data_IF_602105489613
#
_entry.id   IF_602105489613
#
_cell.length_a   1.000
_cell.length_b   1.000
_cell.length_c   1.000
_cell.angle_alpha   90.00
_cell.angle_beta   90.00
_cell.angle_gamma   90.00
#
_symmetry.space_group_name_H-M   'P 1'
#
loop_
_entity.id
_entity.type
_entity.pdbx_description
1 polymer ?
#
# COMPACT_ATOMS: atom_id res chain seq x y z
N UNK A 1 17.93 50.15 -14.35
CA UNK A 1 18.06 49.06 -14.27
C UNK A 1 19.20 48.58 -13.51
N UNK A 2 19.39 47.59 -12.24
CA UNK A 2 20.74 47.76 -11.56
C UNK A 2 20.66 46.18 -11.70
N UNK A 3 21.83 45.92 -12.25
CA UNK A 3 22.62 44.90 -12.09
C UNK A 3 22.40 44.14 -10.50
N UNK A 4 22.35 43.08 -10.41
CA UNK A 4 22.75 42.27 -9.48
C UNK A 4 23.66 41.14 -9.54
N UNK A 5 24.61 41.54 -8.70
CA UNK A 5 25.84 40.10 -8.95
C UNK A 5 25.33 39.21 -8.34
N UNK A 6 26.07 37.55 -9.34
CA UNK A 6 25.29 36.18 -9.31
C UNK A 6 26.78 35.89 -8.00
N UNK A 7 25.89 35.51 -7.10
CA UNK A 7 27.12 34.58 -5.74
C UNK A 7 27.65 33.50 -6.59
N UNK A 8 28.99 33.56 -6.51
CA UNK A 8 29.22 32.15 -7.31
C UNK A 8 29.75 31.29 -5.67
N UNK A 9 28.82 29.78 -5.78
CA UNK A 9 29.07 28.97 -4.81
C UNK A 9 29.73 28.48 -4.84
N UNK A 10 31.20 28.49 -4.41
CA UNK A 10 32.62 27.72 -3.91
C UNK A 10 32.25 26.67 -3.26
N UNK A 11 31.93 25.22 -3.50
CA UNK A 11 31.68 24.30 -2.75
C UNK A 11 32.90 24.00 -1.81
N UNK A 12 33.12 24.03 -0.92
CA UNK A 12 34.76 23.72 -0.30
C UNK A 12 34.29 22.06 -0.65
N UNK A 13 35.65 21.71 -1.14
CA UNK A 13 36.01 20.51 -1.37
C UNK A 13 36.16 20.00 0.37
N UNK A 14 35.48 18.77 0.49
CA UNK A 14 35.93 17.72 1.78
C UNK A 14 37.34 17.95 2.03
N UNK A 15 37.65 17.44 2.75
CA UNK A 15 39.33 17.30 3.44
C UNK A 15 38.96 15.86 3.38
N UNK A 16 40.40 15.67 2.50
CA UNK A 16 40.54 14.41 2.37
C UNK A 16 41.67 13.29 3.49
N UNK A 17 42.22 14.46 4.18
CA UNK A 17 42.90 13.74 5.04
C UNK A 17 42.97 14.48 6.42
N UNK A 18 42.76 14.26 8.22
CA UNK A 18 43.02 14.72 9.13
C UNK A 18 43.97 15.73 9.15
N UNK A 19 43.08 17.02 9.87
CA UNK A 19 44.06 18.35 10.14
C UNK A 19 45.30 17.82 10.91
N UNK A 20 46.27 18.52 12.09
CA UNK A 20 46.81 18.50 13.21
C UNK A 20 45.47 18.73 14.29
N UNK A 21 44.94 19.19 14.19
CA UNK A 21 43.65 19.55 15.08
C UNK A 21 42.73 18.54 15.50
N UNK A 22 42.56 17.76 13.98
CA UNK A 22 41.60 16.54 14.54
C UNK A 22 42.37 15.85 15.18
N UNK A 23 43.55 15.49 14.68
CA UNK A 23 44.85 14.35 15.66
C UNK A 23 44.86 14.53 16.99
N UNK A 24 44.91 16.01 17.45
CA UNK A 24 45.31 16.49 18.81
C UNK A 24 43.83 16.08 19.48
N UNK A 25 42.65 16.18 19.17
CA UNK A 25 41.28 15.83 19.47
C UNK A 25 40.98 14.45 19.44
N UNK A 26 41.21 13.72 18.79
CA UNK A 26 41.22 12.47 18.50
C UNK A 26 42.02 11.77 20.14
N UNK A 27 43.56 12.12 20.03
CA UNK A 27 44.06 11.79 21.46
C UNK A 27 43.60 12.52 22.56
N UNK A 28 42.86 13.54 22.96
CA UNK A 28 42.44 14.05 23.56
C UNK A 28 41.04 13.18 24.13
N UNK A 29 39.77 12.61 23.03
CA UNK A 29 39.14 11.98 23.29
C UNK A 29 39.78 10.28 23.69
N UNK A 30 40.42 10.20 23.38
CA UNK A 30 41.06 8.44 23.77
C UNK A 30 41.25 8.51 25.05
N UNK A 31 42.48 9.75 25.64
CA UNK A 31 42.69 10.16 26.90
C UNK A 31 41.28 10.33 27.97
N UNK A 32 40.51 10.55 26.96
CA UNK A 32 39.36 11.06 28.22
C UNK A 32 38.10 9.34 28.37
N UNK A 33 38.70 8.66 27.38
CA UNK A 33 38.02 7.47 27.07
C UNK A 33 38.64 6.70 27.82
N UNK A 34 40.06 6.27 28.31
CA UNK A 34 41.01 5.77 28.89
C UNK A 34 40.72 6.18 30.23
N UNK A 35 40.54 7.35 30.85
CA UNK A 35 40.33 7.24 32.37
C UNK A 35 38.51 6.78 32.81
N UNK A 36 37.97 6.85 31.67
CA UNK A 36 36.35 6.26 31.82
C UNK A 36 36.75 4.70 32.05
N UNK A 37 37.67 4.12 32.80
CA UNK A 37 36.90 2.47 33.08
C UNK A 37 36.22 2.36 33.40
N UNK A 38 35.81 1.42 32.48
CA UNK A 38 34.42 0.95 32.42
C UNK A 38 33.90 -0.65 33.68
N UNK A 39 33.22 0.13 34.35
CA UNK A 39 32.54 -1.17 35.71
C UNK A 39 32.07 -1.94 34.87
N UNK A 40 32.03 -2.82 34.54
CA UNK A 40 31.33 -3.69 33.89
C UNK A 40 30.14 -4.39 35.04
N UNK A 41 30.46 -4.74 36.22
CA UNK A 41 29.44 -4.92 37.18
C UNK A 41 28.45 -4.19 37.09
N UNK A 42 28.49 -2.84 37.02
CA UNK A 42 27.71 -1.65 36.93
C UNK A 42 27.21 -1.69 35.73
N UNK A 43 27.27 -2.18 34.97
CA UNK A 43 26.83 -1.91 33.27
C UNK A 43 26.42 -3.63 33.09
N UNK A 44 26.41 -4.52 33.71
CA UNK A 44 25.96 -5.88 33.19
C UNK A 44 24.30 -5.59 34.22
N UNK A 45 24.94 -5.15 35.85
CA UNK A 45 23.10 -4.68 36.11
C UNK A 45 22.71 -4.14 35.80
N UNK A 46 23.15 -3.28 34.76
CA UNK A 46 21.92 -2.56 34.09
C UNK A 46 21.20 -3.41 32.92
N UNK A 47 22.15 -3.67 32.19
CA UNK A 47 21.74 -4.43 31.17
C UNK A 47 20.90 -5.91 31.72
N UNK A 48 21.05 -6.55 32.65
CA UNK A 48 20.19 -7.37 33.01
C UNK A 48 18.79 -6.69 33.46
N UNK A 49 18.44 -5.68 34.22
CA UNK A 49 17.48 -4.73 34.35
C UNK A 49 16.97 -4.71 33.50
N UNK A 50 17.56 -4.02 32.49
CA UNK A 50 16.56 -3.94 30.78
C UNK A 50 16.38 -5.09 30.05
N UNK A 51 16.72 -5.67 30.05
CA UNK A 51 16.46 -7.17 29.55
C UNK A 51 14.94 -7.63 29.76
N UNK A 52 14.65 -7.78 28.39
CA UNK A 52 12.99 -8.64 29.01
C UNK A 52 13.08 -9.88 28.97
N UNK A 53 12.43 -10.90 29.35
CA UNK A 53 12.44 -12.37 29.77
C UNK A 53 12.00 -13.17 28.40
N UNK A 54 12.60 -13.97 28.10
CA UNK A 54 12.19 -14.80 26.89
C UNK A 54 10.79 -14.87 27.06
N UNK A 55 9.70 -15.08 26.16
CA UNK A 55 8.27 -14.90 26.13
C UNK A 55 7.92 -16.53 26.16
N UNK A 56 7.27 -17.44 27.01
CA UNK A 56 7.21 -18.49 26.97
C UNK A 56 6.63 -18.98 25.88
N UNK A 57 7.23 -20.72 25.68
CA UNK A 57 6.96 -20.89 24.16
C UNK A 57 5.29 -21.63 24.39
N UNK A 58 4.56 -21.79 23.49
CA UNK A 58 3.16 -22.24 23.91
C UNK A 58 3.47 -23.79 23.91
N UNK A 59 3.06 -24.56 24.97
CA UNK A 59 2.91 -26.10 24.79
C UNK A 59 1.61 -26.35 25.76
N UNK A 60 1.44 -27.10 25.21
CA UNK A 60 -0.06 -28.26 26.35
C UNK A 60 1.07 -29.52 27.18
N UNK A 61 0.45 -29.42 28.33
CA UNK A 61 0.00 -30.31 29.87
C UNK A 61 -0.37 -31.60 29.11
N UNK A 62 0.24 -32.24 28.93
CA UNK A 62 -0.70 -33.90 28.51
C UNK A 62 -0.89 -34.54 30.01
N UNK A 63 0.33 -34.94 30.72
CA UNK A 63 0.10 -35.43 32.32
C UNK A 63 0.42 -34.31 33.12
N UNK A 64 -0.16 -34.77 34.71
CA UNK A 64 -0.05 -34.02 35.84
C UNK A 64 1.36 -33.98 36.11
N UNK A 65 2.51 -35.11 35.40
CA UNK A 65 3.81 -35.48 36.14
C UNK A 65 4.47 -34.32 35.09
N UNK A 66 4.19 -33.91 33.83
CA UNK A 66 5.10 -32.98 33.37
C UNK A 66 5.18 -32.98 31.94
N UNK A 67 4.65 -34.36 31.39
CA UNK A 67 4.93 -34.17 30.50
C UNK A 67 4.27 -33.21 29.72
N UNK A 68 4.82 -32.88 28.29
CA UNK A 68 4.25 -31.28 27.74
C UNK A 68 5.00 -31.97 26.07
N UNK A 69 3.90 -30.91 25.62
CA UNK A 69 4.01 -30.99 23.58
C UNK A 69 4.15 -29.85 23.45
N UNK A 70 4.80 -29.28 22.42
CA UNK A 70 5.15 -27.89 21.83
C UNK A 70 3.98 -27.73 21.26
N UNK A 71 3.04 -26.89 22.00
CA UNK A 71 1.59 -26.68 21.05
C UNK A 71 1.49 -26.78 19.59
N UNK A 72 2.68 -26.28 18.71
CA UNK A 72 2.58 -25.95 17.23
C UNK A 72 3.11 -27.52 16.11
N UNK A 73 2.22 -28.15 16.17
CA UNK A 73 1.54 -28.09 14.50
C UNK A 73 0.14 -28.99 14.72
N UNK A 74 -0.68 -27.82 14.17
CA UNK A 74 -1.88 -28.26 13.85
C UNK A 74 -3.05 -27.42 14.83
N UNK A 75 -3.04 -27.24 15.37
CA UNK A 75 -4.09 -26.70 16.63
C UNK A 75 -5.03 -25.52 16.75
N UNK A 76 -4.03 -24.70 16.50
CA UNK A 76 -4.38 -23.70 15.95
C UNK A 76 -4.04 -23.20 14.14
N UNK A 77 -4.92 -22.85 13.44
CA UNK A 77 -4.81 -22.43 12.11
C UNK A 77 -3.47 -21.34 12.04
N UNK A 78 -2.44 -21.20 11.56
CA UNK A 78 -1.18 -20.64 11.56
C UNK A 78 -2.02 -19.56 9.71
N UNK A 79 -2.69 -19.77 9.32
CA UNK A 79 -3.59 -19.23 7.96
C UNK A 79 -3.91 -17.85 8.40
N UNK A 80 -4.22 -18.19 9.62
CA UNK A 80 -4.93 -16.39 10.19
C UNK A 80 -4.05 -15.49 10.40
N UNK A 81 -3.15 -15.62 10.75
CA UNK A 81 -1.68 -15.03 10.94
C UNK A 81 -1.49 -14.56 9.62
N UNK A 82 -1.39 -15.24 8.54
CA UNK A 82 -0.90 -15.00 7.22
C UNK A 82 -1.23 -13.24 6.83
N UNK A 83 -0.31 -12.71 6.05
CA UNK A 83 -0.63 -11.65 5.25
C UNK A 83 -1.53 -12.12 4.27
N UNK A 84 -1.64 -12.98 3.76
CA UNK A 84 -2.20 -13.26 2.60
C UNK A 84 -3.83 -13.92 3.55
N UNK A 85 -4.38 -13.78 4.57
CA UNK A 85 -6.00 -13.92 4.81
C UNK A 85 -6.49 -12.80 4.63
N UNK A 86 -7.49 -13.57 3.75
CA UNK A 86 -8.48 -12.43 2.88
C UNK A 86 -8.14 -11.55 2.23
N UNK A 87 -6.96 -12.31 1.37
CA UNK A 87 -7.06 -11.32 0.31
C UNK A 87 -7.14 -12.03 -0.84
N UNK A 88 -7.48 -11.76 -1.93
CA UNK A 88 -7.87 -12.53 -3.40
C UNK A 88 -6.75 -12.59 -3.87
N UNK A 89 -6.81 -14.05 -4.10
CA UNK A 89 -5.57 -14.35 -4.85
C UNK A 89 -5.10 -13.75 -6.36
N UNK A 90 -3.81 -13.82 -6.48
CA UNK A 90 -3.30 -12.57 -7.99
C UNK A 90 -4.27 -13.28 -9.21
N UNK A 91 -3.96 -14.37 -9.29
CA UNK A 91 -5.29 -14.77 -10.31
C UNK A 91 -6.49 -15.02 -10.67
N UNK A 92 -7.02 -14.81 -9.71
CA UNK A 92 -8.60 -14.34 -9.48
C UNK A 92 -8.93 -12.90 -9.49
N UNK A 93 -7.75 -12.39 -9.25
CA UNK A 93 -7.61 -10.59 -9.70
C UNK A 93 -7.91 -10.64 -11.19
N UNK A 94 -6.69 -11.43 -11.70
CA UNK A 94 -6.55 -11.25 -13.09
C UNK A 94 -8.05 -11.53 -14.04
N UNK A 95 -8.46 -12.66 -13.48
CA UNK A 95 -9.67 -13.20 -13.82
C UNK A 95 -10.76 -12.35 -13.92
N UNK A 96 -11.29 -11.11 -12.71
CA UNK A 96 -11.81 -10.58 -12.21
C UNK A 96 -11.78 -9.39 -13.41
N UNK A 97 -10.97 -8.95 -13.17
CA UNK A 97 -10.67 -7.71 -14.57
C UNK A 97 -10.78 -7.88 -16.23
N UNK A 98 -10.50 -9.30 -16.52
CA UNK A 98 -10.83 -10.04 -17.59
C UNK A 98 -12.50 -9.70 -17.99
N UNK A 99 -13.32 -10.08 -16.83
CA UNK A 99 -14.40 -10.27 -17.06
C UNK A 99 -14.92 -8.84 -16.90
N UNK A 100 -14.65 -7.99 -16.29
CA UNK A 100 -15.36 -6.57 -16.22
C UNK A 100 -14.63 -5.84 -17.08
N UNK A 101 -13.88 -5.86 -18.09
CA UNK A 101 -13.38 -5.51 -19.66
C UNK A 101 -14.19 -5.80 -20.21
N UNK A 102 -14.32 -7.02 -20.35
CA UNK A 102 -15.29 -7.69 -21.63
C UNK A 102 -16.96 -7.25 -21.21
N UNK A 103 -17.36 -7.04 -20.10
CA UNK A 103 -18.38 -6.30 -19.78
C UNK A 103 -18.35 -4.98 -20.27
N UNK A 104 -17.05 -4.30 -20.12
CA UNK A 104 -17.74 -2.80 -20.29
C UNK A 104 -17.27 -2.86 -21.89
N UNK A 105 -16.47 -3.94 -22.74
CA UNK A 105 -16.44 -3.46 -23.60
C UNK A 105 -18.12 -3.72 -24.76
N UNK A 106 -18.96 -5.03 -24.39
CA UNK A 106 -20.05 -5.58 -24.24
C UNK A 106 -21.16 -3.97 -24.18
N UNK A 107 -20.96 -3.18 -23.25
CA UNK A 107 -21.52 -2.24 -22.51
C UNK A 107 -21.32 -1.19 -23.68
N UNK A 108 -20.07 -0.64 -24.33
CA UNK A 108 -19.90 0.62 -25.13
C UNK A 108 -20.48 -0.22 -26.66
N UNK A 109 -20.55 -1.35 -26.76
CA UNK A 109 -20.59 -1.86 -27.98
C UNK A 109 -22.05 -1.72 -28.21
N UNK A 110 -23.11 -1.95 -27.01
CA UNK A 110 -24.28 -1.76 -27.27
C UNK A 110 -24.94 -0.42 -27.50
N UNK A 111 -23.85 0.68 -27.38
CA UNK A 111 -24.19 2.09 -27.19
C UNK A 111 -24.66 2.26 -26.03
N UNK A 112 -25.70 3.57 -25.98
CA UNK A 112 -26.21 4.76 -24.82
C UNK A 112 -27.93 3.74 -25.08
N UNK A 113 -28.23 2.72 -25.06
CA UNK A 113 -29.69 2.31 -25.09
C UNK A 113 -30.52 2.97 -24.35
N UNK A 114 -30.96 4.14 -25.26
CA UNK A 114 -31.92 4.85 -24.69
C UNK A 114 -33.33 3.84 -23.66
N UNK A 115 -33.30 4.65 -22.50
CA UNK A 115 -34.55 3.68 -21.86
C UNK A 115 -35.54 4.20 -21.86
N UNK A 116 -36.27 2.33 -21.90
CA UNK A 116 -37.44 2.17 -22.46
C UNK A 116 -38.59 3.75 -22.24
N UNK A 117 -38.69 4.06 -21.15
CA UNK A 117 -40.05 5.09 -20.50
C UNK A 117 -38.76 6.60 -20.92
N UNK A 118 -38.89 6.98 -21.99
CA UNK A 118 -38.01 8.73 -21.86
C UNK A 118 -38.81 9.41 -22.36
N UNK A 119 -38.76 10.67 -21.88
CA UNK A 119 -39.23 12.06 -22.39
C UNK A 119 -38.38 12.13 -23.76
N UNK A 120 -39.95 12.43 -24.83
CA UNK A 120 -39.27 12.55 -25.93
C UNK A 120 -39.17 14.43 -26.09
N UNK A 121 -37.67 14.43 -27.12
CA UNK A 121 -38.01 16.07 -27.48
C UNK A 121 -38.81 16.50 -28.11
N UNK A 122 -39.22 17.84 -28.71
CA UNK A 122 -40.09 18.14 -29.23
C UNK A 122 -39.34 18.00 -30.66
N UNK A 123 -38.24 18.13 -31.20
CA UNK A 123 -37.47 17.61 -32.70
C UNK A 123 -38.05 16.08 -33.04
N UNK A 124 -37.87 15.26 -31.74
CA UNK A 124 -38.42 14.23 -31.79
C UNK A 124 -39.85 13.98 -32.15
N UNK A 125 -40.51 14.55 -31.38
CA UNK A 125 -42.36 14.61 -31.37
C UNK A 125 -43.04 14.80 -33.06
N UNK A 126 -42.09 16.26 -33.42
CA UNK A 126 -42.47 16.96 -34.58
C UNK A 126 -42.24 15.63 -35.67
N UNK A 127 -41.13 14.82 -35.89
CA UNK A 127 -40.63 13.83 -37.06
C UNK A 127 -41.83 12.33 -36.79
N UNK A 128 -41.79 11.68 -35.50
CA UNK A 128 -43.21 11.41 -35.09
C UNK A 128 -44.43 11.30 -35.38
N UNK A 129 -45.18 12.66 -35.45
CA UNK A 129 -46.22 13.50 -35.74
C UNK A 129 -46.24 13.33 -37.36
N UNK A 130 -44.99 13.53 -38.14
CA UNK A 130 -45.20 13.78 -39.40
C UNK A 130 -45.45 12.43 -40.35
N UNK A 131 -44.83 11.62 -39.33
CA UNK A 131 -44.62 10.38 -40.27
C UNK A 131 -46.16 9.49 -39.68
N UNK A 132 -46.67 9.74 -38.98
CA UNK A 132 -48.35 9.20 -38.46
C UNK A 132 -49.07 10.03 -39.33
N UNK A 133 -48.98 11.43 -39.69
CA UNK A 133 -50.08 11.91 -41.08
C UNK A 133 -49.87 11.61 -41.94
N UNK A 134 -48.45 11.41 -42.55
CA UNK A 134 -48.00 10.33 -43.87
C UNK A 134 -49.05 9.04 -44.04
N UNK A 135 -48.93 8.73 -43.18
CA UNK A 135 -49.34 7.21 -43.51
C UNK A 135 -51.51 6.97 -42.82
N UNK A 136 -51.84 8.12 -42.53
CA UNK A 136 -52.73 8.44 -42.66
C UNK A 136 -53.24 8.73 -43.83
N UNK A 137 -52.51 9.76 -44.45
CA UNK A 137 -53.19 10.08 -46.15
C UNK A 137 -52.49 9.12 -46.94
N UNK A 138 -51.37 7.86 -47.01
CA UNK A 138 -51.92 6.73 -47.61
C UNK A 138 -52.84 5.77 -47.27
N UNK A 139 -53.39 5.69 -46.20
CA UNK A 139 -54.78 4.70 -45.99
C UNK A 139 -55.77 5.31 -46.57
N UNK A 140 -55.99 6.52 -46.98
CA UNK A 140 -57.27 7.47 -47.37
C UNK A 140 -57.25 7.19 -48.76
N UNK A 141 -56.12 6.39 -49.41
CA UNK A 141 -56.21 6.58 -50.85
C UNK A 141 -55.74 5.28 -51.18
N UNK A 142 -56.65 4.15 -50.69
CA UNK A 142 -56.30 2.63 -50.94
C UNK A 142 -57.52 2.14 -51.01
N UNK A 143 -58.69 2.60 -50.87
CA UNK A 143 -60.21 2.28 -50.65
C UNK A 143 -60.83 2.82 -51.89
#
# INVERSE_FOLDING_TARGET
>A
MKETPMKQFCQRKQRLFPTKEDIVQYNNRKKEEAIKEKNFISENIKTVLKMKPKEPEPRVVLEPHGESKRLIDGLEPIYIKSSAFGKTPGYLQSLIKKREKLHQMQKDARGVEKPKCRYIRRDEREELLELDSKVSEHLLHDD
#
